data_IF_192084657988
#
_entry.id   IF_192084657988
#
_cell.length_a   1.000
_cell.length_b   1.000
_cell.length_c   1.000
_cell.angle_alpha   90.00
_cell.angle_beta   90.00
_cell.angle_gamma   90.00
#
_symmetry.space_group_name_H-M   'P 1'
#
loop_
_entity.id
_entity.type
_entity.pdbx_description
1 polymer ?
#
# COMPACT_ATOMS: atom_id res chain seq x y z
N UNK A 1 11.64 -29.69 2.72
CA UNK A 1 11.60 -31.29 3.09
C UNK A 1 13.33 -31.35 2.85
N UNK A 2 13.00 -31.69 4.23
CA UNK A 2 14.34 -31.97 5.16
C UNK A 2 13.92 -33.56 5.53
N UNK A 3 15.23 -34.46 4.99
CA UNK A 3 15.07 -35.83 4.79
C UNK A 3 16.94 -35.96 5.03
N UNK A 4 17.25 -37.72 5.34
CA UNK A 4 18.27 -37.94 5.74
C UNK A 4 18.13 -39.24 5.33
N UNK A 5 18.92 -40.24 4.34
CA UNK A 5 19.77 -41.62 3.92
C UNK A 5 20.28 -41.91 5.12
N UNK A 6 20.57 -42.90 5.51
CA UNK A 6 21.65 -43.75 6.09
C UNK A 6 21.84 -44.77 5.73
N UNK A 7 22.47 -45.06 4.90
CA UNK A 7 23.50 -46.22 4.50
C UNK A 7 24.29 -46.98 4.91
N UNK A 8 24.36 -47.50 5.66
CA UNK A 8 25.25 -48.77 6.50
C UNK A 8 26.64 -49.38 5.77
N UNK A 9 27.66 -48.93 6.36
CA UNK A 9 28.96 -49.77 5.86
C UNK A 9 28.74 -51.43 5.80
N UNK A 10 28.16 -51.54 6.76
CA UNK A 10 27.42 -53.16 6.67
C UNK A 10 26.22 -53.30 6.11
N UNK A 11 26.33 -54.24 4.70
CA UNK A 11 25.24 -53.89 4.37
C UNK A 11 24.52 -55.12 4.20
N UNK A 12 25.86 -56.65 4.92
CA UNK A 12 25.40 -58.09 4.83
C UNK A 12 24.17 -57.92 6.27
N UNK A 13 24.58 -57.24 7.37
CA UNK A 13 23.36 -57.02 8.19
C UNK A 13 22.40 -56.32 8.33
N UNK A 14 22.86 -55.07 7.92
CA UNK A 14 21.85 -53.70 7.65
C UNK A 14 21.10 -53.30 6.43
N UNK A 15 19.97 -52.93 6.27
CA UNK A 15 19.63 -52.24 5.03
C UNK A 15 19.51 -50.61 5.14
N UNK A 16 19.59 -49.95 3.87
CA UNK A 16 19.67 -48.83 4.08
C UNK A 16 18.34 -48.00 4.39
N UNK A 17 17.91 -46.92 5.37
CA UNK A 17 16.94 -46.63 5.61
C UNK A 17 16.61 -44.93 5.48
N UNK A 18 15.68 -44.29 5.12
CA UNK A 18 15.29 -43.03 4.92
C UNK A 18 14.61 -42.49 6.23
N UNK A 19 15.01 -41.70 6.56
CA UNK A 19 14.30 -40.69 7.75
C UNK A 19 13.33 -40.32 7.46
N UNK A 20 11.89 -40.17 8.41
CA UNK A 20 10.68 -40.11 7.61
C UNK A 20 10.89 -38.71 7.70
N UNK A 21 9.87 -38.19 6.50
CA UNK A 21 10.00 -36.67 5.91
C UNK A 21 9.61 -35.69 6.95
N UNK A 22 10.49 -35.00 6.97
CA UNK A 22 9.92 -33.63 8.10
C UNK A 22 9.49 -32.24 7.29
N UNK A 23 8.06 -32.09 7.11
CA UNK A 23 7.33 -31.44 6.52
C UNK A 23 6.88 -30.39 7.78
N UNK A 24 8.48 -29.15 7.25
CA UNK A 24 7.92 -27.66 7.97
C UNK A 24 7.24 -27.28 7.32
N UNK A 25 6.42 -26.49 7.80
CA UNK A 25 5.29 -25.35 7.47
C UNK A 25 6.45 -24.13 7.83
N UNK A 26 6.50 -23.19 6.76
CA UNK A 26 7.43 -21.59 7.23
C UNK A 26 6.14 -20.76 6.91
N UNK A 27 5.95 -20.60 8.47
CA UNK A 27 4.97 -19.42 8.44
C UNK A 27 4.69 -18.04 8.10
N UNK A 28 3.93 -17.93 7.09
CA UNK A 28 3.66 -16.59 6.10
C UNK A 28 4.28 -15.79 7.37
N UNK A 29 4.94 -14.66 7.09
CA UNK A 29 5.58 -13.32 7.85
C UNK A 29 4.04 -13.19 8.69
N UNK A 30 3.51 -12.57 9.80
CA UNK A 30 2.27 -12.12 10.49
C UNK A 30 2.16 -10.67 9.52
N UNK A 31 2.83 -10.21 9.07
CA UNK A 31 2.99 -8.84 8.50
C UNK A 31 2.10 -8.68 7.17
N UNK A 32 2.05 -10.20 6.70
CA UNK A 32 1.98 -10.01 5.38
C UNK A 32 3.62 -10.37 4.07
N UNK A 33 2.76 -10.37 3.11
CA UNK A 33 3.63 -10.03 1.45
C UNK A 33 4.62 -8.74 1.75
N UNK A 34 5.49 -8.16 1.74
CA UNK A 34 6.32 -6.78 1.78
C UNK A 34 5.50 -6.56 0.56
N UNK A 35 4.36 -5.64 0.60
CA UNK A 35 3.96 -5.29 -1.06
C UNK A 35 4.98 -3.56 -0.81
N UNK A 36 5.77 -3.41 -2.01
CA UNK A 36 5.96 -2.13 -2.53
C UNK A 36 5.59 -0.90 -2.17
N UNK A 37 4.32 -1.45 -2.43
CA UNK A 37 3.25 -0.06 -2.56
C UNK A 37 3.09 -0.01 -1.01
N UNK A 38 2.88 1.09 -0.21
CA UNK A 38 2.32 1.52 1.23
C UNK A 38 1.42 2.22 0.69
N UNK A 39 0.36 2.47 1.53
CA UNK A 39 -1.29 2.73 1.23
C UNK A 39 -1.46 3.11 2.77
N UNK A 40 -1.97 4.45 2.77
CA UNK A 40 -2.77 4.79 3.67
C UNK A 40 -4.19 5.29 3.47
N UNK A 41 -5.61 5.20 4.27
CA UNK A 41 -6.49 5.46 3.94
C UNK A 41 -7.03 6.21 5.06
N UNK A 42 -7.72 7.52 4.79
CA UNK A 42 -9.10 7.68 5.46
C UNK A 42 -10.11 8.52 4.72
N UNK A 43 -11.37 7.96 5.91
CA UNK A 43 -12.60 8.97 4.97
C UNK A 43 -12.91 10.12 5.76
N UNK A 44 -13.08 11.00 4.90
CA UNK A 44 -14.06 12.37 5.73
C UNK A 44 -14.98 12.47 4.84
N UNK A 45 -15.86 13.62 5.64
CA UNK A 45 -17.39 13.91 5.14
C UNK A 45 -17.25 14.60 4.15
N UNK A 46 -17.66 14.03 2.95
CA UNK A 46 -17.86 14.55 1.44
C UNK A 46 -19.12 16.03 1.65
N UNK A 47 -19.09 16.82 0.44
CA UNK A 47 -19.98 17.90 0.62
C UNK A 47 -20.68 17.32 -0.14
N UNK A 48 -21.65 17.85 -0.11
CA UNK A 48 -23.42 17.39 -0.89
C UNK A 48 -24.02 15.95 -0.07
N UNK A 49 -24.93 15.78 0.45
CA UNK A 49 -25.59 15.10 1.01
C UNK A 49 -26.82 14.48 0.25
N UNK A 50 -27.61 13.36 0.86
CA UNK A 50 -28.21 12.61 0.44
C UNK A 50 -29.44 12.57 1.39
N UNK A 51 -29.51 13.21 2.31
CA UNK A 51 -30.91 13.04 3.46
C UNK A 51 -30.25 14.63 4.32
N UNK A 52 -31.18 14.95 5.23
CA UNK A 52 -31.79 15.96 6.10
C UNK A 52 -30.53 16.42 6.93
N UNK A 53 -30.02 14.59 7.65
CA UNK A 53 -28.77 15.49 8.55
C UNK A 53 -27.56 15.46 8.00
N UNK A 54 -27.42 16.18 6.67
CA UNK A 54 -26.35 16.76 6.20
C UNK A 54 -26.03 17.45 7.05
N UNK A 55 -24.17 17.84 7.13
CA UNK A 55 -23.31 18.60 8.14
C UNK A 55 -24.61 20.30 6.64
N UNK A 56 -24.81 21.19 7.94
CA UNK A 56 -25.54 22.50 7.23
C UNK A 56 -24.30 23.42 7.09
N UNK A 57 -23.43 23.49 7.48
CA UNK A 57 -21.73 24.11 7.03
C UNK A 57 -20.84 23.63 7.17
N UNK A 58 -19.60 24.07 6.67
CA UNK A 58 -18.38 24.45 7.37
C UNK A 58 -17.72 23.06 7.64
N UNK A 59 -17.87 22.18 7.52
CA UNK A 59 -16.77 21.10 8.16
C UNK A 59 -16.79 19.90 6.67
N UNK A 60 -16.73 19.71 6.04
CA UNK A 60 -16.48 19.18 4.63
C UNK A 60 -14.81 18.90 4.66
N UNK A 61 -14.49 17.91 5.40
CA UNK A 61 -12.81 17.83 4.85
C UNK A 61 -12.49 16.99 6.63
N UNK A 62 -13.26 17.06 7.82
CA UNK A 62 -13.33 16.31 8.78
C UNK A 62 -12.84 14.91 8.65
N UNK A 63 -11.79 14.46 8.80
CA UNK A 63 -11.54 12.60 9.29
C UNK A 63 -12.43 12.24 10.04
N UNK A 64 -13.09 11.54 10.01
CA UNK A 64 -14.05 10.60 11.00
C UNK A 64 -14.28 8.82 10.38
N UNK A 65 -14.30 8.01 10.98
CA UNK A 65 -14.42 6.88 10.81
C UNK A 65 -16.30 6.37 11.11
N UNK A 66 -17.04 7.46 11.40
CA UNK A 66 -17.98 7.33 12.16
C UNK A 66 -19.33 8.13 11.22
N UNK A 67 -20.32 7.32 10.53
CA UNK A 67 -21.19 8.30 9.99
C UNK A 67 -22.97 8.11 9.86
N UNK A 68 -23.71 9.03 9.62
CA UNK A 68 -25.07 8.56 10.02
C UNK A 68 -25.65 8.44 7.97
N UNK A 69 -26.53 7.44 7.96
CA UNK A 69 -26.84 7.20 6.73
C UNK A 69 -27.66 8.32 6.25
N UNK A 70 -27.57 8.79 4.77
CA UNK A 70 -28.07 10.30 4.22
C UNK A 70 -26.69 11.09 4.24
N UNK A 71 -25.83 10.48 4.71
CA UNK A 71 -24.04 11.33 4.83
C UNK A 71 -23.16 10.43 3.49
N UNK A 72 -22.83 11.35 2.75
CA UNK A 72 -21.30 11.39 1.80
C UNK A 72 -20.15 10.86 2.41
N UNK A 73 -19.58 9.59 1.79
CA UNK A 73 -18.45 9.23 2.65
C UNK A 73 -17.28 9.21 1.39
N UNK A 74 -16.10 10.09 1.49
CA UNK A 74 -15.19 10.55 0.79
C UNK A 74 -13.70 9.34 1.61
N UNK A 75 -13.40 8.25 0.54
CA UNK A 75 -12.16 7.77 0.80
C UNK A 75 -11.09 8.93 0.36
N UNK A 76 -10.40 9.02 1.02
CA UNK A 76 -8.99 9.50 0.94
C UNK A 76 -7.65 8.70 0.92
N UNK A 77 -6.95 8.01 -0.27
CA UNK A 77 -6.01 7.48 -0.41
C UNK A 77 -4.94 7.80 -1.26
N UNK A 78 -3.73 7.79 0.16
CA UNK A 78 -2.23 8.30 -0.27
C UNK A 78 -1.56 6.76 -0.60
N UNK A 79 -0.73 6.54 -1.46
CA UNK A 79 0.15 5.55 -1.61
C UNK A 79 1.22 5.94 -2.02
N UNK A 80 2.52 5.09 -1.63
CA UNK A 80 3.96 5.56 -2.16
C UNK A 80 4.52 4.43 -2.47
N UNK A 81 5.63 4.48 -3.56
CA UNK A 81 6.12 3.03 -3.87
C UNK A 81 7.88 3.25 -3.65
N UNK A 82 7.66 2.33 -2.02
CA UNK A 82 9.29 2.04 -1.55
C UNK A 82 10.26 1.90 -2.79
N UNK A 83 9.82 0.85 -3.64
CA UNK A 83 10.70 0.63 -5.18
C UNK A 83 11.62 1.78 -5.84
N UNK A 84 10.74 2.74 -5.72
CA UNK A 84 11.12 4.29 -6.20
C UNK A 84 11.81 5.33 -4.93
N UNK A 85 11.97 4.76 -4.20
CA UNK A 85 12.54 5.98 -2.84
C UNK A 85 11.29 6.26 -2.27
N UNK A 86 10.14 5.88 -2.24
CA UNK A 86 8.90 6.83 -1.68
C UNK A 86 8.20 7.36 -2.72
N UNK A 87 8.57 7.08 -3.87
CA UNK A 87 7.78 7.77 -5.10
C UNK A 87 6.37 7.85 -4.54
N UNK A 88 5.27 8.98 -5.22
CA UNK A 88 3.86 8.94 -4.83
C UNK A 88 3.17 8.00 -5.92
N UNK A 89 2.61 7.91 -5.83
CA UNK A 89 1.45 6.58 -6.67
C UNK A 89 0.22 7.91 -7.01
N UNK A 90 0.76 8.25 -8.39
CA UNK A 90 -0.42 9.65 -9.22
C UNK A 90 -0.62 8.55 -10.46
N UNK A 91 -1.19 9.70 -11.05
CA UNK A 91 -1.38 9.14 -12.58
C UNK A 91 -0.24 8.69 -13.68
N UNK A 92 0.70 8.97 -13.42
CA UNK A 92 2.03 8.76 -14.31
C UNK A 92 2.67 7.79 -13.60
N UNK A 93 2.65 6.61 -12.91
CA UNK A 93 2.90 5.77 -12.09
C UNK A 93 1.65 4.41 -11.73
N UNK A 94 0.41 5.09 -11.77
CA UNK A 94 -0.43 3.70 -11.36
C UNK A 94 -1.51 3.58 -12.29
N UNK A 95 -1.62 1.98 -12.94
CA UNK A 95 -2.42 1.73 -13.74
C UNK A 95 -3.90 1.55 -13.39
N UNK A 96 -4.34 1.25 -12.30
CA UNK A 96 -5.24 1.72 -11.50
C UNK A 96 -5.64 1.23 -9.99
N UNK A 97 -6.67 2.62 -9.50
CA UNK A 97 -6.43 2.26 -8.64
C UNK A 97 -8.10 2.26 -7.92
N UNK A 98 -8.43 1.52 -7.18
CA UNK A 98 -10.25 1.58 -7.07
C UNK A 98 -10.41 1.16 -5.05
N UNK A 99 -12.01 1.01 -4.79
CA UNK A 99 -12.21 0.55 -3.10
C UNK A 99 -13.47 -0.81 -3.40
N UNK A 100 -12.80 -1.68 -2.88
CA UNK A 100 -13.94 -3.13 -2.76
C UNK A 100 -14.59 -2.62 -1.68
N UNK A 101 -16.34 -3.03 -1.47
CA UNK A 101 -16.50 -2.49 -0.44
C UNK A 101 -17.85 -3.43 -0.42
N UNK A 102 -17.96 -4.39 1.24
CA UNK A 102 -19.02 -5.05 1.23
C UNK A 102 -19.94 -4.81 1.13
N UNK A 103 -21.14 -5.63 0.07
CA UNK A 103 -22.58 -4.90 -0.12
C UNK A 103 -22.60 -3.77 -1.63
N UNK A 104 -21.35 -3.59 -1.83
CA UNK A 104 -21.37 -2.62 -2.92
C UNK A 104 -20.92 -3.83 -4.77
N UNK A 105 -21.55 -3.57 -5.37
CA UNK A 105 -21.50 -4.88 -6.55
C UNK A 105 -20.54 -4.37 -7.53
N UNK A 106 -20.24 -3.05 -7.66
CA UNK A 106 -19.47 -2.61 -8.15
C UNK A 106 -17.61 -2.31 -7.51
N UNK A 107 -16.61 -2.66 -7.87
CA UNK A 107 -15.64 -1.44 -7.32
C UNK A 107 -15.49 -0.14 -7.69
N UNK A 108 -15.29 0.89 -6.54
CA UNK A 108 -15.22 2.12 -6.76
C UNK A 108 -13.67 2.69 -7.47
N UNK A 109 -14.39 3.20 -8.33
CA UNK A 109 -13.00 3.24 -9.11
C UNK A 109 -12.43 5.31 -8.15
N UNK A 110 -10.96 4.62 -7.87
CA UNK A 110 -9.98 5.93 -7.19
C UNK A 110 -10.24 7.15 -8.39
N UNK A 111 -10.24 8.39 -8.42
CA UNK A 111 -10.01 9.39 -9.09
C UNK A 111 -8.83 10.46 -8.53
N UNK A 112 -7.68 10.35 -9.49
CA UNK A 112 -6.44 11.62 -8.75
C UNK A 112 -7.07 13.07 -8.98
N UNK A 113 -6.70 13.94 -7.54
CA UNK A 113 -7.43 14.70 -7.88
C UNK A 113 -6.33 16.09 -6.70
N UNK A 114 -6.31 17.20 -6.39
CA UNK A 114 -5.78 18.08 -5.61
C UNK A 114 -6.47 19.17 -5.13
N UNK A 115 -6.53 18.93 -4.08
CA UNK A 115 -7.77 19.70 -2.53
C UNK A 115 -6.95 20.63 -1.55
N UNK A 116 -7.07 22.12 -2.14
CA UNK A 116 -6.38 22.57 -1.28
C UNK A 116 -4.74 22.47 -1.10
N UNK A 117 -4.07 22.30 -2.32
CA UNK A 117 -2.66 21.87 -2.58
C UNK A 117 -2.37 20.45 -1.53
N UNK A 118 -3.06 19.44 -1.49
CA UNK A 118 -2.91 18.13 -1.05
C UNK A 118 -3.26 17.34 -2.26
N UNK A 119 -2.76 16.13 -2.63
CA UNK A 119 -3.27 15.50 -3.66
C UNK A 119 -3.03 14.10 -3.20
N UNK A 120 -4.21 13.16 -3.84
CA UNK A 120 -4.77 12.30 -3.19
C UNK A 120 -5.99 11.49 -4.22
N UNK A 121 -6.08 10.35 -3.96
CA UNK A 121 -6.80 9.69 -4.63
C UNK A 121 -8.16 9.24 -4.08
N UNK A 122 -9.53 9.87 -4.72
CA UNK A 122 -10.52 9.93 -3.86
C UNK A 122 -11.34 8.99 -4.82
N UNK A 123 -12.34 8.35 -3.52
CA UNK A 123 -13.38 7.10 -3.90
C UNK A 123 -14.90 7.93 -3.15
N UNK A 124 -15.95 7.57 -3.58
CA UNK A 124 -17.13 8.42 -2.88
C UNK A 124 -18.29 7.30 -2.74
N UNK A 125 -18.25 7.21 -1.40
CA UNK A 125 -19.78 6.07 -1.21
C UNK A 125 -20.67 6.89 -0.67
N UNK A 126 -21.82 6.94 -1.50
CA UNK A 126 -23.39 7.73 -1.31
C UNK A 126 -23.71 6.87 -0.03
N UNK A 127 -24.59 7.12 0.51
CA UNK A 127 -25.36 6.90 1.80
C UNK A 127 -26.76 6.53 1.51
N UNK A 128 -27.50 6.06 2.23
CA UNK A 128 -29.13 6.82 1.66
C UNK A 128 -29.96 5.77 1.86
N UNK A 129 -31.41 5.65 2.02
CA UNK A 129 -32.39 4.89 1.64
C UNK A 129 -33.15 4.29 0.50
N UNK A 130 -32.47 5.27 -0.67
CA UNK A 130 -33.10 5.38 -2.14
C UNK A 130 -32.35 4.29 -2.69
N UNK A 131 -32.70 3.74 -3.73
CA UNK A 131 -32.33 2.30 -4.67
C UNK A 131 -30.99 2.80 -5.21
N UNK A 132 -29.70 2.38 -5.12
CA UNK A 132 -28.43 2.62 -5.64
C UNK A 132 -27.70 3.28 -4.43
N UNK A 133 -28.16 3.55 -3.25
CA UNK A 133 -27.17 4.26 -1.94
C UNK A 133 -27.11 3.20 -1.27
N UNK A 134 -25.34 2.94 -0.06
CA UNK A 134 -25.48 2.07 0.75
C UNK A 134 -26.71 2.51 1.90
N UNK A 135 -26.60 1.01 2.55
CA UNK A 135 -27.76 1.71 3.73
C UNK A 135 -27.21 0.53 4.82
N UNK A 136 -26.29 -0.35 4.62
CA UNK A 136 -26.04 -1.34 5.27
C UNK A 136 -25.28 -0.71 6.91
N UNK A 137 -25.83 -0.85 7.75
CA UNK A 137 -25.22 -0.30 8.94
C UNK A 137 -24.37 -0.98 10.05
N UNK A 138 -23.86 -0.83 10.80
CA UNK A 138 -22.68 -1.37 11.50
C UNK A 138 -21.46 -1.30 10.70
N UNK A 139 -20.40 -2.11 10.70
CA UNK A 139 -19.20 -1.95 10.17
C UNK A 139 -18.86 -1.82 8.64
N UNK A 140 -18.97 -1.35 8.15
CA UNK A 140 -18.65 -1.06 6.64
C UNK A 140 -17.03 -2.09 6.51
N UNK A 141 -16.54 -2.74 5.79
CA UNK A 141 -15.90 -3.51 5.07
C UNK A 141 -15.44 -3.24 4.18
N UNK A 142 -14.01 -3.00 4.18
CA UNK A 142 -13.44 -2.28 2.63
C UNK A 142 -12.20 -2.87 2.19
N UNK A 143 -11.39 -2.85 1.17
CA UNK A 143 -10.28 -3.34 0.66
C UNK A 143 -10.45 -2.03 -0.38
N UNK A 144 -8.89 -1.86 -0.42
CA UNK A 144 -8.20 -0.42 -1.48
C UNK A 144 -6.91 -1.75 -2.07
N UNK A 145 -7.40 -1.48 -3.49
CA UNK A 145 -6.50 -1.71 -4.54
C UNK A 145 -6.05 -1.06 -5.43
N UNK A 146 -4.61 -0.69 -5.50
CA UNK A 146 -3.92 -0.08 -6.20
C UNK A 146 -2.52 -1.08 -7.20
N UNK A 147 -2.80 -0.78 -8.18
CA UNK A 147 -2.07 -1.33 -9.48
C UNK A 147 -1.36 -0.66 -9.84
N UNK A 148 0.26 -0.56 -9.93
CA UNK A 148 1.19 0.20 -10.93
C UNK A 148 1.40 -0.32 -12.15
N UNK A 149 1.74 0.42 -12.93
CA UNK A 149 1.97 -0.09 -14.67
C UNK A 149 2.98 -0.30 -14.46
N UNK A 150 3.35 -0.96 -15.69
CA UNK A 150 4.99 -1.85 -15.81
C UNK A 150 5.74 -0.96 -16.18
N UNK A 151 7.31 -1.37 -15.40
CA UNK A 151 8.25 -0.83 -15.56
C UNK A 151 9.28 -0.73 -16.26
N UNK A 152 9.82 0.25 -17.21
CA UNK A 152 10.47 -0.53 -18.34
C UNK A 152 12.42 0.06 -17.69
N UNK A 153 11.96 0.79 -16.65
CA UNK A 153 12.77 1.51 -15.72
C UNK A 153 12.83 0.95 -14.43
N UNK A 154 14.28 1.46 -13.85
CA UNK A 154 13.98 1.03 -12.41
C UNK A 154 15.08 1.91 -11.65
N UNK A 155 14.94 2.51 -10.47
CA UNK A 155 15.95 3.42 -9.65
C UNK A 155 17.18 2.71 -8.82
N UNK A 156 17.96 2.38 -8.75
CA UNK A 156 19.10 1.47 -8.29
C UNK A 156 20.51 2.49 -7.46
N UNK A 157 20.70 1.74 -6.45
CA UNK A 157 21.78 2.75 -5.96
C UNK A 157 22.96 2.44 -6.70
N UNK A 158 23.89 3.93 -6.86
CA UNK A 158 25.07 3.98 -7.61
C UNK A 158 26.25 4.35 -6.96
N UNK A 159 27.35 4.57 -7.19
CA UNK A 159 28.43 5.06 -5.91
C UNK A 159 29.05 6.01 -7.05
N UNK A 160 29.00 7.38 -6.45
CA UNK A 160 29.92 8.24 -7.37
C UNK A 160 31.66 8.87 -6.58
N UNK A 161 32.43 8.36 -6.88
CA UNK A 161 33.64 9.17 -6.32
C UNK A 161 33.96 10.42 -6.43
N UNK A 162 33.78 11.07 -5.30
CA UNK A 162 33.84 12.53 -5.52
C UNK A 162 34.97 12.98 -4.67
N UNK A 163 36.28 13.82 -5.08
CA UNK A 163 37.24 13.96 -4.08
C UNK A 163 36.96 14.74 -3.32
N UNK A 164 37.44 14.39 -1.91
CA UNK A 164 37.04 15.26 -0.32
C UNK A 164 37.86 16.55 -1.10
N UNK A 165 37.36 17.59 -1.01
CA UNK A 165 37.66 18.79 -0.52
C UNK A 165 37.58 19.52 1.09
N UNK A 166 38.45 20.01 1.64
CA UNK A 166 38.50 20.91 3.09
C UNK A 166 38.60 21.98 2.36
N UNK A 167 38.10 22.95 3.00
CA UNK A 167 38.23 24.81 2.60
C UNK A 167 38.25 25.06 0.97
N UNK A 168 38.09 24.33 0.45
CA UNK A 168 38.14 24.00 -0.93
C UNK A 168 38.90 23.28 -2.42
N UNK A 169 39.89 22.67 -0.76
CA UNK A 169 40.87 22.30 -1.56
C UNK A 169 41.23 21.04 -1.43
N UNK A 170 41.78 19.89 -2.62
CA UNK A 170 41.77 18.68 -2.73
C UNK A 170 42.45 18.13 -1.32
N UNK A 171 41.95 16.86 -0.78
CA UNK A 171 42.51 16.44 0.01
C UNK A 171 43.78 15.36 -0.59
N UNK A 172 45.14 15.33 -0.60
CA UNK A 172 46.04 14.58 -0.58
C UNK A 172 46.45 13.74 0.52
N UNK A 173 46.56 12.05 -0.26
CA UNK A 173 46.84 11.13 1.76
C UNK A 173 48.36 10.66 0.81
N UNK A 174 49.89 10.67 1.02
CA UNK A 174 50.68 9.76 0.49
C UNK A 174 51.10 10.19 -1.17
N UNK A 175 50.62 11.81 -1.16
CA UNK A 175 50.81 12.16 -2.86
C UNK A 175 49.35 12.08 -3.62
N UNK A 176 48.52 11.12 -3.25
CA UNK A 176 47.41 10.82 -3.89
C UNK A 176 46.04 10.87 -3.37
N UNK A 177 44.94 11.00 -4.63
CA UNK A 177 44.01 11.92 -4.05
C UNK A 177 42.55 11.41 -3.45
N UNK A 178 42.53 11.84 -2.12
CA UNK A 178 41.00 11.32 -1.01
C UNK A 178 39.98 11.33 -1.73
N UNK A 179 39.39 10.37 -1.71
CA UNK A 179 37.77 10.42 -2.17
C UNK A 179 36.89 9.63 -1.28
N UNK A 180 35.71 10.31 -1.23
CA UNK A 180 34.15 9.84 -1.03
C UNK A 180 33.70 9.12 -1.80
N UNK A 181 33.20 8.42 -1.20
CA UNK A 181 32.11 7.15 -1.60
C UNK A 181 30.62 8.09 -1.54
N UNK A 182 29.92 8.65 -2.45
CA UNK A 182 28.96 9.19 -2.46
C UNK A 182 27.59 7.96 -3.00
N UNK A 183 27.27 7.80 -2.62
CA UNK A 183 25.77 6.77 -2.80
C UNK A 183 25.04 7.98 -3.28
N UNK A 184 24.18 7.60 -4.59
CA UNK A 184 23.32 8.36 -5.19
C UNK A 184 22.15 7.51 -5.61
N UNK A 185 21.31 7.97 -6.14
CA UNK A 185 20.25 6.96 -6.86
C UNK A 185 20.29 7.21 -8.51
N UNK A 186 20.34 6.28 -9.42
CA UNK A 186 20.36 6.79 -10.70
C UNK A 186 19.32 5.72 -11.59
N UNK A 187 18.00 6.11 -12.77
CA UNK A 187 17.52 5.42 -13.39
C UNK A 187 18.30 4.34 -14.71
N UNK A 188 17.91 3.02 -14.64
CA UNK A 188 18.33 2.52 -15.79
C UNK A 188 16.76 1.96 -16.01
N UNK A 189 17.56 1.87 -17.48
CA UNK A 189 17.00 0.75 -18.97
C UNK A 189 16.69 -0.47 -18.43
N UNK A 190 15.29 -1.17 -18.34
CA UNK A 190 15.27 -2.66 -18.24
C UNK A 190 15.59 -3.28 -19.51
N UNK A 191 15.98 -4.38 -19.39
CA UNK A 191 16.12 -5.00 -20.79
C UNK A 191 14.63 -5.87 -21.00
N UNK A 192 14.20 -6.41 -19.80
CA UNK A 192 12.62 -6.68 -19.75
C UNK A 192 11.84 -5.64 -18.98
N UNK A 193 10.36 -5.44 -18.89
CA UNK A 193 9.45 -4.59 -18.57
C UNK A 193 9.34 -6.01 -17.25
N UNK A 194 8.92 -4.73 -15.93
CA UNK A 194 8.69 -5.55 -14.70
C UNK A 194 7.12 -5.39 -14.58
N UNK A 195 6.47 -6.59 -14.17
CA UNK A 195 4.80 -6.14 -14.27
C UNK A 195 4.59 -5.06 -12.46
N UNK A 196 3.95 -4.36 -12.71
CA UNK A 196 3.81 -3.34 -12.16
C UNK A 196 3.09 -4.37 -10.79
N UNK A 197 3.91 -3.83 -9.35
CA UNK A 197 3.07 -3.96 -8.05
C UNK A 197 1.77 -3.81 -8.01
N UNK A 198 1.29 -5.12 -6.91
CA UNK A 198 -0.12 -4.48 -6.85
C UNK A 198 -0.18 -4.44 -4.92
N UNK A 199 -0.62 -3.06 -5.01
CA UNK A 199 -0.78 -2.54 -3.75
C UNK A 199 -1.92 -3.05 -3.20
N UNK A 200 -2.30 -3.52 -1.92
CA UNK A 200 -3.48 -3.82 -1.11
C UNK A 200 -3.96 -2.90 0.55
N UNK A 201 -4.98 -2.54 0.75
CA UNK A 201 -4.87 -2.11 1.96
C UNK A 201 -6.41 -2.54 2.25
N UNK A 202 -6.44 -3.02 3.76
CA UNK A 202 -7.74 -3.32 4.47
C UNK A 202 -7.29 -3.09 5.72
N UNK A 203 -8.64 -2.41 6.50
CA UNK A 203 -8.60 -1.63 7.89
C UNK A 203 -8.51 -3.00 8.72
N UNK A 204 -7.11 -2.64 9.69
CA UNK A 204 -6.83 -3.38 10.76
C UNK A 204 -7.11 -2.74 12.00
N UNK A 205 -7.68 -1.61 12.25
CA UNK A 205 -8.09 -1.26 13.31
C UNK A 205 -8.58 -1.86 14.30
N UNK A 206 -8.64 -1.22 15.71
CA UNK A 206 -9.53 -1.88 16.49
C UNK A 206 -10.92 -1.71 16.27
N UNK A 207 -11.88 -2.42 16.29
CA UNK A 207 -13.56 -2.27 16.35
C UNK A 207 -13.95 -0.81 16.22
N UNK A 208 -13.20 -0.08 17.18
CA UNK A 208 -13.85 1.05 17.61
C UNK A 208 -13.19 2.76 16.73
N UNK A 209 -12.20 1.56 15.95
CA UNK A 209 -12.01 3.32 15.10
C UNK A 209 -11.79 2.27 13.63
N UNK A 210 -12.71 1.69 13.18
CA UNK A 210 -13.22 0.91 11.82
C UNK A 210 -14.57 1.88 11.45
N UNK A 211 -14.23 2.11 10.08
CA UNK A 211 -15.44 2.73 9.47
C UNK A 211 -16.61 2.26 9.72
N UNK A 212 -17.91 3.21 10.26
CA UNK A 212 -18.99 2.38 10.85
C UNK A 212 -20.07 3.25 10.49
N UNK A 213 -21.34 2.72 9.73
CA UNK A 213 -22.48 3.36 9.38
C UNK A 213 -23.77 3.78 10.48
N UNK A 214 -24.09 4.36 11.32
CA UNK A 214 -25.39 4.08 12.08
C UNK A 214 -26.63 5.16 11.27
N UNK A 215 -27.83 4.01 12.10
CA UNK A 215 -29.04 4.81 11.67
C UNK A 215 -29.02 6.22 11.92
N UNK A 216 -29.93 7.03 11.37
CA UNK A 216 -30.13 8.38 11.83
C UNK A 216 -30.71 8.47 13.48
N UNK A 217 -30.51 8.75 14.02
CA UNK A 217 -31.00 9.13 15.69
C UNK A 217 -32.80 9.18 15.34
N UNK A 218 -33.49 8.40 15.92
CA UNK A 218 -35.08 8.71 16.14
C UNK A 218 -35.24 9.63 17.08
N UNK A 219 -36.35 11.48 17.07
CA UNK A 219 -36.55 11.85 17.69
C UNK A 219 -37.41 11.69 18.48
#
# INVERSE_FOLDING_TARGET
MLGATLTPTDAANFTTVDAAPFTVKVGVPVQGVIDPIHIYVDTVLGSGTTGPLAPRFGVSCAITSEFIVGQTIVFRVYANDANQAGAVMDPTNTAKAYIEIAGVANPIPLNYGNHSGVAFWTGVLKTGTTTGLYNTLGLISFKVTMIKKDQNTKTVPALKLVPKKVNGKVVKKNGKIVYLHIIYYKTVQLGTPLPGSVGTWQSNFTPNSQLTLYAVPKA
#
